data_IF_359729948001
#
_entry.id   IF_359729948001
#
_cell.length_a   1.000
_cell.length_b   1.000
_cell.length_c   1.000
_cell.angle_alpha   90.00
_cell.angle_beta   90.00
_cell.angle_gamma   90.00
#
_symmetry.space_group_name_H-M   'P 1'
#
loop_
_entity.id
_entity.type
_entity.pdbx_description
1 polymer ?
#
# COMPACT_ATOMS: atom_id res chain seq x y z
N UNK A 1 -25.91 50.78 -4.71
CA UNK A 1 -25.48 48.45 -3.93
C UNK A 1 -24.64 48.10 -4.56
N UNK A 2 -23.71 47.58 -4.11
CA UNK A 2 -22.67 46.89 -3.80
C UNK A 2 -22.80 45.44 -3.12
N UNK A 3 -22.53 44.14 -3.80
CA UNK A 3 -22.95 43.34 -3.11
C UNK A 3 -21.14 42.71 -3.56
N UNK A 4 -20.88 41.94 -2.78
CA UNK A 4 -19.38 41.28 -2.52
C UNK A 4 -19.52 40.15 -3.17
N UNK A 5 -18.70 40.53 -4.51
CA UNK A 5 -18.34 38.75 -4.93
C UNK A 5 -16.79 38.53 -3.89
N UNK A 6 -16.63 37.59 -3.22
CA UNK A 6 -15.64 37.13 -2.67
C UNK A 6 -15.21 36.40 -1.68
N UNK A 7 -15.89 34.93 -1.59
CA UNK A 7 -15.12 34.04 -0.79
C UNK A 7 -15.48 32.08 -1.17
N UNK A 8 -15.11 31.51 -2.59
CA UNK A 8 -14.97 30.23 -2.64
C UNK A 8 -13.60 29.76 -3.27
N UNK A 9 -12.61 29.96 -2.88
CA UNK A 9 -11.60 29.01 -3.28
C UNK A 9 -10.45 29.11 -1.83
N UNK A 10 -10.92 28.14 -0.84
CA UNK A 10 -10.08 27.90 -0.13
C UNK A 10 -9.90 26.75 0.66
N UNK A 11 -10.60 25.72 0.60
CA UNK A 11 -10.77 24.15 0.87
C UNK A 11 -10.09 22.92 -0.14
N UNK A 12 -9.58 23.21 -0.85
CA UNK A 12 -8.08 22.73 -1.56
C UNK A 12 -6.78 22.11 -1.47
N UNK A 13 -6.37 22.34 -0.42
CA UNK A 13 -5.36 22.65 0.41
C UNK A 13 -4.94 21.87 1.79
N UNK A 14 -6.15 21.17 1.86
CA UNK A 14 -6.32 20.32 3.25
C UNK A 14 -5.91 19.03 3.32
N UNK A 15 -5.68 17.99 1.96
CA UNK A 15 -5.71 16.70 2.26
C UNK A 15 -4.70 16.49 1.81
N UNK A 16 -3.13 16.85 1.16
CA UNK A 16 -1.69 16.37 0.76
C UNK A 16 -1.17 16.11 2.01
N UNK A 17 -1.23 15.84 3.73
CA UNK A 17 -0.45 16.58 4.32
C UNK A 17 -0.13 14.60 5.38
N UNK A 18 -0.86 13.33 4.72
CA UNK A 18 -0.88 12.23 5.36
C UNK A 18 0.12 11.12 5.00
N UNK A 19 0.86 11.76 3.79
CA UNK A 19 2.28 10.23 3.32
C UNK A 19 3.25 11.12 2.99
N UNK A 20 3.99 12.18 3.98
CA UNK A 20 4.81 13.36 3.58
C UNK A 20 6.05 12.43 4.21
N UNK A 21 5.94 11.14 4.65
CA UNK A 21 7.14 10.32 5.51
C UNK A 21 7.34 9.23 5.20
N UNK A 22 6.50 8.91 3.69
CA UNK A 22 6.61 7.56 3.00
C UNK A 22 7.42 7.34 2.07
N UNK A 23 8.33 6.18 1.59
CA UNK A 23 8.97 6.20 0.13
C UNK A 23 8.09 6.16 -1.20
N UNK A 24 7.80 7.38 -1.71
CA UNK A 24 7.33 6.92 -3.02
C UNK A 24 8.19 7.18 -4.19
N UNK A 25 7.84 6.53 -5.24
CA UNK A 25 8.39 7.21 -6.64
C UNK A 25 7.33 7.48 -7.89
N UNK A 26 7.70 8.47 -8.78
CA UNK A 26 6.76 8.66 -10.33
C UNK A 26 6.94 7.47 -10.96
N UNK A 27 7.94 6.72 -11.09
CA UNK A 27 8.23 5.84 -11.97
C UNK A 27 8.79 4.19 -10.83
N UNK A 28 7.94 3.26 -11.35
CA UNK A 28 8.17 1.93 -10.86
C UNK A 28 9.41 1.65 -10.82
N UNK A 29 10.12 1.18 -9.67
CA UNK A 29 11.04 0.53 -9.20
C UNK A 29 11.41 -0.56 -9.09
N UNK A 30 10.47 -1.56 -9.29
CA UNK A 30 10.51 -2.88 -9.27
C UNK A 30 9.98 -3.45 -10.52
N UNK A 31 10.02 -4.48 -11.19
CA UNK A 31 10.10 -5.28 -12.57
C UNK A 31 9.38 -6.45 -12.26
N UNK A 32 8.28 -7.28 -13.32
CA UNK A 32 7.84 -8.10 -13.57
C UNK A 32 8.98 -8.99 -13.62
N UNK A 33 9.89 -9.09 -13.37
CA UNK A 33 11.41 -10.16 -13.31
C UNK A 33 11.92 -10.21 -12.13
N UNK A 34 11.25 -8.91 -11.04
CA UNK A 34 11.15 -9.52 -9.89
C UNK A 34 10.73 -10.09 -8.67
N UNK A 35 9.52 -10.32 -9.04
CA UNK A 35 7.94 -11.37 -8.74
C UNK A 35 8.75 -12.39 -8.20
N UNK A 36 9.58 -13.51 -8.91
CA UNK A 36 9.71 -15.14 -8.94
C UNK A 36 10.51 -15.55 -7.62
N UNK A 37 10.91 -14.75 -6.22
CA UNK A 37 12.14 -14.73 -5.65
C UNK A 37 11.90 -15.33 -4.31
N UNK A 38 10.13 -15.03 -4.36
CA UNK A 38 9.82 -15.62 -2.98
C UNK A 38 8.77 -16.63 -2.57
N UNK A 39 8.38 -17.06 -1.50
CA UNK A 39 7.11 -17.90 -1.36
C UNK A 39 5.91 -17.25 -1.91
N UNK A 40 4.64 -17.48 -2.89
CA UNK A 40 3.65 -16.64 -2.80
C UNK A 40 2.97 -16.78 -2.09
N UNK A 41 1.67 -15.67 -1.66
CA UNK A 41 1.21 -15.49 -0.99
C UNK A 41 -0.11 -17.08 -1.34
N UNK A 42 -0.65 -17.52 -0.12
CA UNK A 42 -1.45 -18.69 -0.73
C UNK A 42 -3.21 -18.03 -0.88
N UNK A 43 -3.22 -17.95 -2.55
CA UNK A 43 -4.72 -17.85 -3.11
C UNK A 43 -6.04 -18.27 -1.68
N UNK A 44 -6.52 -16.91 -1.50
CA UNK A 44 -7.64 -17.44 -1.30
C UNK A 44 -8.24 -15.68 0.13
N UNK A 45 -8.87 -16.26 0.89
CA UNK A 45 -9.31 -15.11 1.84
C UNK A 45 -8.38 -14.47 3.04
N UNK A 46 -8.09 -13.24 3.05
CA UNK A 46 -7.33 -12.96 3.99
C UNK A 46 -7.77 -12.08 5.06
N UNK A 47 -7.26 -12.03 6.46
CA UNK A 47 -7.75 -10.61 7.33
C UNK A 47 -6.60 -10.25 7.92
N UNK A 48 -6.70 -8.91 8.53
CA UNK A 48 -5.88 -8.27 9.24
C UNK A 48 -5.63 -8.44 10.76
N UNK A 49 -4.75 -8.45 11.18
CA UNK A 49 -5.07 -8.97 12.98
C UNK A 49 -6.30 -7.98 13.51
N UNK A 50 -6.82 -8.16 14.69
CA UNK A 50 -7.66 -7.49 15.54
C UNK A 50 -9.33 -7.97 14.65
N UNK A 51 -8.86 -8.72 13.11
CA UNK A 51 -10.44 -9.01 12.25
C UNK A 51 -10.98 -10.39 13.16
N UNK A 52 -12.57 -10.21 13.83
CA UNK A 52 -13.12 -11.38 13.82
C UNK A 52 -13.71 -12.08 12.80
N UNK A 53 -12.92 -13.11 12.16
CA UNK A 53 -13.27 -13.48 10.93
C UNK A 53 -13.50 -14.59 11.34
N UNK A 54 -14.96 -15.24 11.05
CA UNK A 54 -15.36 -16.06 10.80
C UNK A 54 -15.95 -17.21 9.37
N UNK A 55 -14.37 -18.19 8.70
CA UNK A 55 -14.82 -19.10 7.68
C UNK A 55 -16.01 -19.72 7.33
N UNK A 56 -16.82 -19.56 8.28
CA UNK A 56 -18.24 -19.47 7.80
C UNK A 56 -19.12 -19.11 7.52
N UNK A 57 -19.21 -17.50 7.10
CA UNK A 57 -19.83 -16.05 6.94
C UNK A 57 -19.02 -15.98 5.79
N UNK A 58 -19.85 -14.79 4.58
CA UNK A 58 -19.38 -14.25 3.65
C UNK A 58 -18.92 -12.75 4.67
N UNK A 59 -17.52 -12.48 3.28
CA UNK A 59 -16.86 -11.06 3.80
C UNK A 59 -17.32 -9.95 4.53
N UNK A 60 -18.91 -10.00 3.69
CA UNK A 60 -19.52 -8.64 4.19
C UNK A 60 -19.76 -8.76 5.77
N UNK A 61 -20.25 -9.89 6.33
CA UNK A 61 -20.85 -10.04 7.58
C UNK A 61 -19.40 -10.18 8.91
N UNK A 62 -18.39 -10.18 7.60
CA UNK A 62 -17.29 -9.45 9.11
C UNK A 62 -16.50 -8.55 9.11
N UNK A 63 -16.57 -7.98 10.34
CA UNK A 63 -16.45 -6.94 11.12
C UNK A 63 -15.42 -6.09 10.92
N UNK A 64 -14.46 -6.53 10.11
CA UNK A 64 -13.39 -6.71 9.01
C UNK A 64 -13.30 -5.54 8.17
N UNK A 65 -12.57 -4.33 7.90
CA UNK A 65 -12.27 -3.52 7.15
C UNK A 65 -11.23 -3.40 6.40
N UNK A 66 -10.19 -4.14 6.64
CA UNK A 66 -9.00 -4.68 6.23
C UNK A 66 -8.91 -6.30 5.67
N UNK A 67 -10.04 -7.03 5.31
CA UNK A 67 -10.30 -8.20 4.77
C UNK A 67 -9.98 -7.87 3.09
N UNK A 68 -9.10 -8.84 2.19
CA UNK A 68 -8.80 -8.97 1.47
C UNK A 68 -8.93 -10.37 0.75
N UNK A 69 -8.78 -10.64 -0.63
CA UNK A 69 -8.52 -12.26 -1.61
C UNK A 69 -7.32 -11.60 -1.76
N UNK A 70 -6.54 -12.90 -1.93
CA UNK A 70 -5.67 -13.17 -2.77
C UNK A 70 -5.91 -14.15 -3.87
N UNK A 71 -5.67 -13.99 -5.08
CA UNK A 71 -5.69 -14.46 -6.18
C UNK A 71 -4.27 -14.38 -7.30
N UNK A 72 -3.91 -15.58 -7.42
CA UNK A 72 -3.35 -15.85 -8.50
C UNK A 72 -1.75 -15.01 -7.71
N UNK A 73 -1.38 -15.15 -6.21
CA UNK A 73 -0.01 -14.16 -5.70
C UNK A 73 -0.87 -12.90 -5.72
N UNK A 74 -2.03 -12.01 -6.03
CA UNK A 74 -2.40 -10.98 -5.93
C UNK A 74 -3.04 -10.47 -4.80
N UNK A 75 -3.50 -9.60 -4.40
CA UNK A 75 -4.39 -9.41 -3.18
C UNK A 75 -5.21 -8.26 -4.04
N UNK A 76 -6.49 -8.22 -3.62
CA UNK A 76 -7.57 -7.31 -3.99
C UNK A 76 -8.84 -7.07 -2.91
N UNK A 77 -9.55 -6.00 -3.29
CA UNK A 77 -10.09 -5.69 -2.03
C UNK A 77 -11.57 -6.15 -2.59
N UNK A 78 -12.68 -7.08 -1.80
CA UNK A 78 -13.90 -7.52 -1.90
C UNK A 78 -14.98 -6.76 -2.58
N UNK A 79 -14.98 -5.23 -2.62
CA UNK A 79 -15.76 -4.34 -3.57
C UNK A 79 -15.08 -4.08 -4.64
N UNK A 80 -14.07 -4.36 -5.03
CA UNK A 80 -13.10 -4.49 -6.28
C UNK A 80 -13.99 -5.19 -7.43
N UNK A 81 -14.76 -4.62 -7.82
CA UNK A 81 -15.10 -5.71 -9.27
C UNK A 81 -13.72 -6.19 -10.27
N UNK A 82 -13.35 -7.22 -9.67
CA UNK A 82 -11.83 -7.67 -10.28
C UNK A 82 -12.17 -8.84 -11.47
N UNK A 83 -13.26 -8.51 -12.15
CA UNK A 83 -13.55 -9.04 -13.69
C UNK A 83 -12.50 -8.07 -14.60
N UNK A 84 -11.56 -8.92 -14.74
CA UNK A 84 -11.13 -8.70 -16.40
C UNK A 84 -10.51 -7.08 -16.64
N UNK A 85 -9.80 -6.89 -15.48
CA UNK A 85 -8.90 -5.93 -15.82
C UNK A 85 -7.31 -5.87 -15.24
N UNK A 86 -6.64 -7.20 -15.89
CA UNK A 86 -5.39 -7.39 -15.59
C UNK A 86 -4.36 -6.59 -15.65
N UNK A 87 -4.59 -5.04 -15.78
CA UNK A 87 -4.12 -3.91 -15.77
C UNK A 87 -4.26 -3.49 -14.28
N UNK A 88 -5.21 -3.75 -13.34
CA UNK A 88 -5.52 -3.33 -12.00
C UNK A 88 -4.67 -4.64 -11.43
N UNK A 89 -4.98 -5.68 -11.49
CA UNK A 89 -4.16 -6.92 -10.77
C UNK A 89 -2.60 -7.00 -10.98
N UNK A 90 -2.20 -6.15 -11.58
CA UNK A 90 -0.53 -5.71 -12.09
C UNK A 90 -0.02 -4.67 -10.65
N UNK A 91 -0.49 -4.23 -10.21
CA UNK A 91 -0.23 -2.92 -9.27
C UNK A 91 1.01 -3.50 -8.65
N UNK A 92 0.63 -4.96 -7.27
CA UNK A 92 1.60 -5.31 -6.61
C UNK A 92 2.55 -6.21 -7.13
N UNK A 93 3.88 -5.35 -7.32
CA UNK A 93 5.23 -5.98 -8.34
C UNK A 93 5.99 -6.39 -6.13
N UNK A 94 6.71 -7.30 -6.13
CA UNK A 94 7.20 -7.70 -4.98
C UNK A 94 9.11 -7.81 -5.88
N UNK A 95 9.67 -7.08 -4.82
CA UNK A 95 11.63 -7.39 -5.19
C UNK A 95 12.31 -8.14 -3.41
N UNK A 96 12.64 -8.79 -3.62
CA UNK A 96 13.14 -9.52 -2.53
C UNK A 96 14.63 -9.29 -2.37
N UNK A 97 14.73 -9.06 -0.61
CA UNK A 97 16.07 -9.04 0.02
C UNK A 97 16.01 -10.06 1.24
N UNK A 98 16.94 -10.99 0.86
CA UNK A 98 17.00 -11.92 2.37
C UNK A 98 15.91 -12.16 2.57
N UNK A 99 16.11 -12.12 3.80
CA UNK A 99 15.04 -12.14 4.85
C UNK A 99 13.27 -11.53 4.85
N UNK A 100 13.17 -10.46 3.42
CA UNK A 100 11.83 -10.01 3.43
C UNK A 100 11.97 -9.66 2.03
N UNK A 101 10.53 -8.96 1.79
CA UNK A 101 9.88 -8.49 0.50
C UNK A 101 9.42 -7.03 0.40
N UNK A 102 9.67 -6.06 -0.46
CA UNK A 102 9.45 -4.85 -0.91
C UNK A 102 8.13 -5.16 -2.04
N UNK A 103 6.77 -5.06 -1.41
CA UNK A 103 5.52 -5.17 -2.34
C UNK A 103 5.38 -3.02 -2.93
N UNK A 104 5.71 -3.22 -4.52
CA UNK A 104 5.00 -1.77 -4.95
C UNK A 104 3.49 -1.86 -5.01
N UNK A 105 2.80 -0.92 -4.84
CA UNK A 105 1.85 -0.59 -5.62
C UNK A 105 1.99 0.63 -6.38
N UNK A 106 1.06 1.12 -7.04
CA UNK A 106 1.11 1.95 -7.77
C UNK A 106 -0.30 2.27 -9.38
N UNK A 107 -0.03 2.98 -10.05
CA UNK A 107 -1.14 3.09 -10.74
C UNK A 107 -1.53 2.23 -11.69
N UNK A 108 -2.83 1.50 -12.08
CA UNK A 108 -2.93 0.18 -13.04
C UNK A 108 -2.36 0.47 -14.62
N UNK A 109 -2.18 1.67 -15.21
CA UNK A 109 -1.32 1.98 -16.61
C UNK A 109 -0.12 2.53 -16.23
N UNK A 110 0.93 1.46 -16.88
CA UNK A 110 2.36 2.18 -16.78
C UNK A 110 2.40 3.19 -17.64
N UNK A 111 2.13 4.55 -16.66
CA UNK A 111 2.39 5.63 -17.29
C UNK A 111 1.80 6.72 -17.32
N UNK A 112 0.67 6.30 -16.68
CA UNK A 112 -0.48 7.63 -15.68
C UNK A 112 0.08 8.24 -14.82
N UNK A 113 -0.13 9.09 -14.65
CA UNK A 113 0.29 10.37 -13.72
C UNK A 113 -0.26 9.89 -12.39
N UNK A 114 1.02 9.14 -11.66
CA UNK A 114 0.47 8.69 -10.60
C UNK A 114 1.69 8.27 -9.46
N UNK A 115 1.74 8.13 -8.35
CA UNK A 115 2.77 7.46 -7.39
C UNK A 115 2.58 6.38 -6.88
N UNK A 116 3.56 5.57 -7.35
CA UNK A 116 4.27 4.32 -6.58
C UNK A 116 4.48 3.87 -5.11
N UNK A 117 3.86 3.20 -4.47
CA UNK A 117 4.31 3.47 -3.06
C UNK A 117 4.58 2.19 -2.64
N UNK A 118 5.10 1.77 -1.46
CA UNK A 118 6.32 0.93 -0.97
C UNK A 118 5.86 0.39 0.13
N UNK A 119 5.95 -1.25 0.21
CA UNK A 119 5.37 -1.57 1.93
C UNK A 119 6.48 -2.68 1.50
N UNK A 120 6.77 -3.07 3.24
CA UNK A 120 7.73 -4.36 3.18
C UNK A 120 7.05 -5.09 3.58
N UNK A 121 7.20 -6.30 3.53
CA UNK A 121 6.44 -7.56 3.53
C UNK A 121 7.25 -8.93 4.56
N UNK A 122 6.50 -9.27 5.14
CA UNK A 122 7.98 -10.51 5.99
C UNK A 122 7.01 -11.80 5.93
N UNK A 123 7.16 -13.28 5.64
CA UNK A 123 6.71 -14.10 5.46
C UNK A 123 6.69 -14.63 7.26
N UNK A 124 5.48 -14.47 7.84
CA UNK A 124 5.90 -14.84 9.28
C UNK A 124 5.51 -16.49 9.56
N UNK A 125 4.49 -17.06 8.76
CA UNK A 125 3.91 -18.37 8.83
C UNK A 125 4.06 -19.04 6.98
N UNK A 126 4.44 -20.32 6.84
CA UNK A 126 4.51 -20.62 5.79
C UNK A 126 3.25 -22.14 5.75
N UNK A 127 2.59 -22.66 4.58
CA UNK A 127 1.86 -23.75 4.81
C UNK A 127 2.96 -24.84 4.23
N UNK A 128 2.23 -26.07 4.40
CA UNK A 128 3.26 -27.49 3.88
C UNK A 128 3.92 -27.37 2.30
N UNK A 129 3.60 -26.10 1.17
CA UNK A 129 3.39 -25.80 -0.07
C UNK A 129 4.76 -25.26 0.09
N UNK A 130 5.05 -24.51 1.23
CA UNK A 130 5.92 -23.14 1.22
C UNK A 130 5.02 -21.82 1.20
N UNK A 131 3.86 -21.99 0.69
CA UNK A 131 3.29 -20.20 0.12
C UNK A 131 2.76 -20.12 2.04
N UNK A 132 2.43 -18.39 1.51
CA UNK A 132 2.70 -17.47 3.02
C UNK A 132 1.09 -17.66 3.14
N UNK A 133 0.72 -17.95 4.61
CA UNK A 133 -0.63 -18.20 5.12
C UNK A 133 -0.72 -17.22 6.50
N UNK A 134 0.50 -16.72 6.82
CA UNK A 134 0.82 -15.51 7.80
C UNK A 134 1.62 -14.09 7.04
N UNK A 135 1.51 -12.61 7.33
CA UNK A 135 2.20 -12.03 6.98
C UNK A 135 2.35 -10.62 7.59
N UNK A 136 3.23 -10.35 7.82
CA UNK A 136 3.15 -8.51 8.68
C UNK A 136 3.50 -7.83 7.34
N UNK A 137 3.03 -6.29 7.06
CA UNK A 137 3.45 -5.61 6.23
C UNK A 137 4.00 -4.60 7.41
N UNK A 138 4.52 -3.77 6.51
CA UNK A 138 5.14 -1.80 7.10
C UNK A 138 5.36 -1.31 6.20
N UNK A 139 5.19 0.28 5.98
CA UNK A 139 5.19 1.49 5.07
C UNK A 139 6.72 1.47 5.33
N UNK A 140 7.20 1.96 4.16
CA UNK A 140 8.55 2.08 4.11
C UNK A 140 8.82 3.74 4.35
N UNK A 141 9.58 4.13 4.84
CA UNK A 141 9.50 5.75 5.39
C UNK A 141 10.85 6.05 4.90
N UNK A 142 10.90 7.37 4.83
CA UNK A 142 11.91 8.27 4.22
C UNK A 142 13.20 7.97 5.07
N UNK A 143 13.09 7.88 6.89
CA UNK A 143 13.83 7.68 7.85
C UNK A 143 13.32 7.91 9.00
N UNK A 144 13.66 7.57 10.22
CA UNK A 144 13.45 8.17 11.32
C UNK A 144 12.30 10.00 11.38
N UNK A 145 11.53 9.57 12.18
CA UNK A 145 10.92 11.40 12.44
C UNK A 145 11.95 11.99 13.07
N UNK A 146 11.99 13.42 12.87
CA UNK A 146 12.28 14.76 13.08
C UNK A 146 11.89 14.79 14.59
N UNK A 147 12.99 15.18 14.92
CA UNK A 147 13.08 15.46 17.09
C UNK A 147 11.80 16.24 16.82
N UNK A 148 11.34 15.98 18.09
CA UNK A 148 10.21 16.97 19.09
C UNK A 148 10.43 18.40 18.54
N UNK A 149 9.52 18.96 18.23
CA UNK A 149 9.25 20.34 18.27
C UNK A 149 10.31 21.15 17.10
N UNK A 150 10.62 20.08 16.43
CA UNK A 150 11.51 20.57 14.76
C UNK A 150 10.42 21.24 13.70
N UNK A 151 10.93 22.46 13.34
CA UNK A 151 9.67 23.20 12.74
C UNK A 151 10.57 23.53 11.50
N UNK A 152 9.75 23.88 9.96
CA UNK A 152 10.26 24.35 8.99
C UNK A 152 10.54 25.58 9.31
N UNK A 153 11.31 26.23 8.19
CA UNK A 153 11.78 27.33 8.22
C UNK A 153 10.36 28.74 8.11
N UNK A 154 8.97 28.07 7.77
CA UNK A 154 8.11 28.77 7.88
C UNK A 154 7.28 28.75 9.05
N UNK A 155 8.31 27.83 10.55
CA UNK A 155 7.24 28.09 11.14
C UNK A 155 6.68 26.85 11.83
N UNK A 156 5.93 25.93 10.74
CA UNK A 156 5.47 24.69 11.12
C UNK A 156 5.80 23.68 11.48
N UNK A 157 5.56 22.90 12.12
CA UNK A 157 5.59 21.43 13.09
C UNK A 157 6.17 21.16 11.31
N UNK A 158 7.44 20.24 11.67
CA UNK A 158 8.24 19.36 10.52
C UNK A 158 7.54 17.83 10.78
N UNK A 159 7.12 17.66 9.60
CA UNK A 159 6.88 16.27 10.02
C UNK A 159 7.60 15.29 8.99
N UNK A 160 8.45 15.67 7.63
CA UNK A 160 9.63 14.96 7.03
C UNK A 160 10.44 14.90 7.51
N UNK A 161 11.33 13.68 7.52
CA UNK A 161 12.94 13.29 8.37
C UNK A 161 13.67 14.42 7.88
N UNK A 162 14.86 14.52 9.12
CA UNK A 162 15.93 15.18 8.65
C UNK A 162 17.16 14.39 8.18
N UNK A 163 17.28 12.84 8.59
CA UNK A 163 18.11 12.14 8.46
C UNK A 163 17.67 10.83 7.34
N UNK A 164 17.18 11.13 6.01
CA UNK A 164 17.17 9.73 5.59
C UNK A 164 17.92 8.79 5.21
N UNK A 165 17.04 7.53 5.22
CA UNK A 165 17.99 6.28 5.24
C UNK A 165 18.81 6.53 4.52
N UNK A 166 19.63 5.26 4.17
CA UNK A 166 20.46 5.03 2.55
C UNK A 166 20.40 4.96 1.75
N UNK A 167 20.30 5.89 0.31
CA UNK A 167 19.53 5.22 -0.63
C UNK A 167 18.62 5.85 -0.78
N UNK A 168 17.58 6.66 0.18
CA UNK A 168 16.61 7.64 -0.26
C UNK A 168 16.77 9.41 -0.37
N UNK A 169 15.98 9.37 -0.59
CA UNK A 169 15.83 11.51 -0.83
C UNK A 169 14.86 11.76 -0.13
N UNK A 170 15.22 13.09 0.07
CA UNK A 170 13.24 13.58 0.60
C UNK A 170 13.13 14.76 -0.70
N UNK A 171 12.02 14.70 -0.62
CA UNK A 171 11.79 15.58 -2.10
C UNK A 171 10.47 16.37 -1.40
N UNK A 172 9.95 17.07 -2.51
CA UNK A 172 8.17 17.88 -2.42
C UNK A 172 7.48 17.08 -2.06
N UNK A 173 6.87 17.31 -0.58
CA UNK A 173 5.88 16.25 -0.55
C UNK A 173 5.96 14.25 0.11
N UNK A 174 6.94 14.14 -0.19
CA UNK A 174 7.95 12.99 0.25
C UNK A 174 9.26 12.99 0.27
N UNK A 175 9.58 11.48 -0.12
CA UNK A 175 10.72 11.06 -0.62
C UNK A 175 10.98 9.96 -1.64
N UNK A 176 11.77 9.83 -2.34
CA UNK A 176 11.97 9.17 -3.17
C UNK A 176 13.30 7.87 -3.17
N UNK A 177 13.21 6.64 -3.47
CA UNK A 177 14.40 5.88 -3.34
C UNK A 177 15.14 5.88 -4.61
N UNK A 178 16.66 6.17 -4.35
CA UNK A 178 17.30 5.97 -5.27
C UNK A 178 17.68 4.56 -6.06
N UNK A 179 16.55 4.35 -6.60
CA UNK A 179 16.66 2.74 -7.36
C UNK A 179 16.54 2.03 -6.26
N UNK A 180 16.84 0.59 -6.97
CA UNK A 180 16.25 -0.73 -6.18
C UNK A 180 17.14 -1.21 -4.77
N UNK A 181 18.02 -0.58 -5.08
CA UNK A 181 19.46 -0.87 -3.94
C UNK A 181 18.73 -0.20 -2.83
N UNK A 182 18.36 1.06 -2.71
CA UNK A 182 18.33 1.92 -1.99
C UNK A 182 16.52 2.10 -1.08
N UNK A 183 15.80 1.53 -1.96
CA UNK A 183 14.28 0.78 -1.78
C UNK A 183 14.20 -0.38 -0.42
N UNK A 184 14.89 -1.12 -0.85
CA UNK A 184 15.54 -2.37 0.04
C UNK A 184 15.84 -2.11 1.09
N UNK A 185 17.03 -1.04 1.25
CA UNK A 185 17.93 -0.78 2.27
C UNK A 185 16.45 0.38 3.40
N UNK A 186 15.96 0.87 2.54
CA UNK A 186 14.54 1.66 3.25
C UNK A 186 13.85 0.80 4.02
N UNK A 187 13.15 -0.45 3.00
CA UNK A 187 12.68 -1.32 3.98
C UNK A 187 13.15 -2.05 5.42
N UNK A 188 14.38 -2.10 4.71
CA UNK A 188 15.04 -3.21 6.38
C UNK A 188 15.38 -2.12 7.22
N UNK A 189 15.23 -0.41 7.14
CA UNK A 189 15.97 0.10 7.96
C UNK A 189 14.29 0.20 8.70
N UNK A 190 13.01 0.55 8.00
CA UNK A 190 12.01 1.02 8.47
C UNK A 190 11.35 -0.20 8.83
N UNK A 191 11.51 -1.75 8.98
CA UNK A 191 11.81 -2.89 9.38
C UNK A 191 11.74 -2.76 11.37
N UNK A 192 12.89 -2.27 11.43
CA UNK A 192 13.34 -2.15 12.81
C UNK A 192 13.24 -0.83 13.39
N UNK A 193 12.45 0.24 12.71
CA UNK A 193 12.47 1.36 13.28
C UNK A 193 10.96 1.21 14.80
N UNK A 194 11.65 1.51 15.99
CA UNK A 194 10.59 1.23 16.96
C UNK A 194 9.67 2.48 17.18
N UNK A 195 10.17 3.82 16.43
CA UNK A 195 9.37 4.82 16.20
C UNK A 195 8.48 4.40 14.66
N UNK A 196 8.98 4.08 13.89
CA UNK A 196 8.60 3.55 12.56
C UNK A 196 6.75 3.32 12.74
N UNK A 197 6.79 2.20 13.73
CA UNK A 197 5.60 1.78 13.95
C UNK A 197 3.87 2.75 14.36
N UNK A 198 3.97 3.64 13.54
CA UNK A 198 2.92 4.62 13.75
C UNK A 198 1.58 4.02 13.18
N UNK A 199 1.32 2.54 12.94
CA UNK A 199 0.65 1.85 12.53
C UNK A 199 0.19 0.36 12.87
N UNK A 200 1.52 0.19 13.83
CA UNK A 200 1.76 -1.56 13.96
C UNK A 200 2.05 -1.87 12.86
N UNK A 201 3.28 -3.49 12.92
CA UNK A 201 2.84 -4.02 11.71
C UNK A 201 1.94 -4.86 11.54
N UNK A 202 0.60 -4.55 10.62
CA UNK A 202 -0.65 -5.01 10.63
C UNK A 202 -0.24 -6.62 9.67
N UNK A 203 -0.55 -7.98 10.72
CA UNK A 203 -0.80 -8.74 10.76
C UNK A 203 -1.42 -9.37 9.93
N UNK A 204 -1.47 -10.07 8.68
CA UNK A 204 -2.68 -10.97 8.07
C UNK A 204 -2.33 -12.42 7.88
N UNK A 205 -3.28 -12.94 8.19
CA UNK A 205 -3.91 -14.49 8.43
C UNK A 205 -4.58 -14.88 7.00
N UNK A 206 -4.03 -15.67 6.19
CA UNK A 206 -5.13 -16.52 5.74
C UNK A 206 -5.91 -17.44 6.31
N UNK A 207 -7.19 -17.05 6.08
CA UNK A 207 -8.77 -17.65 6.49
C UNK A 207 -9.07 -18.91 5.96
N UNK A 208 -9.60 -18.51 4.88
CA UNK A 208 -10.29 -19.78 4.15
C UNK A 208 -10.00 -19.86 2.19
N UNK A 209 -10.40 -20.89 1.49
CA UNK A 209 -9.96 -20.55 0.37
C UNK A 209 -11.25 -20.04 0.02
N UNK A 210 -11.33 -19.29 -1.28
CA UNK A 210 -12.20 -18.32 -1.89
C UNK A 210 -13.93 -19.16 -2.28
N UNK A 211 -14.44 -18.41 -2.48
CA UNK A 211 -15.69 -19.14 -2.52
C UNK A 211 -16.89 -18.00 -3.12
N UNK A 212 -18.11 -18.69 -4.15
CA UNK A 212 -18.98 -17.71 -4.27
C UNK A 212 -19.72 -16.88 -3.76
N UNK A 213 -19.70 -15.73 -3.90
CA UNK A 213 -20.32 -15.02 -3.00
C UNK A 213 -19.18 -14.06 -2.24
N UNK A 214 -17.85 -14.48 -2.21
CA UNK A 214 -16.66 -13.65 -1.38
C UNK A 214 -16.80 -12.05 -2.06
N UNK A 215 -17.16 -11.94 -3.39
CA UNK A 215 -17.30 -11.08 -4.30
C UNK A 215 -18.21 -9.99 -4.67
N UNK A 216 -18.61 -8.71 -4.27
CA UNK A 216 -19.57 -7.83 -5.10
C UNK A 216 -19.26 -8.37 -6.52
N UNK A 217 -20.13 -8.82 -6.96
CA UNK A 217 -20.31 -9.26 -8.91
C UNK A 217 -20.31 -8.09 -8.87
N UNK A 218 -19.38 -7.44 -9.81
CA UNK A 218 -19.36 -6.24 -10.89
C UNK A 218 -20.97 -6.14 -11.29
N UNK A 219 -21.74 -4.91 -10.58
CA UNK A 219 -22.68 -4.43 -11.51
C UNK A 219 -22.19 -4.00 -12.81
N UNK A 220 -22.88 -4.47 -13.78
CA UNK A 220 -22.67 -4.18 -15.31
C UNK A 220 -22.62 -2.50 -15.46
N UNK A 221 -21.31 -1.93 -15.76
CA UNK A 221 -20.71 -0.83 -16.00
C UNK A 221 -22.44 -0.02 -17.21
N UNK A 222 -23.22 0.31 -16.61
CA UNK A 222 -24.28 1.20 -17.36
C UNK A 222 -23.48 1.84 -18.70
N UNK A 223 -24.10 1.47 -19.64
CA UNK A 223 -23.35 2.30 -20.92
C UNK A 223 -23.26 3.47 -21.06
N UNK A 224 -22.45 4.60 -20.90
CA UNK A 224 -21.98 5.91 -20.94
C UNK A 224 -23.66 6.65 -22.15
N UNK A 225 -24.65 7.47 -21.81
CA UNK A 225 -25.74 7.69 -22.82
C UNK A 225 -24.43 8.34 -23.75
N UNK A 226 -25.51 7.88 -25.21
CA UNK A 226 -24.99 7.97 -26.49
C UNK A 226 -24.85 9.56 -26.51
N UNK A 227 -23.46 9.81 -26.62
CA UNK A 227 -23.11 11.61 -26.59
C UNK A 227 -24.16 11.85 -27.72
N UNK A 228 -25.15 12.90 -27.63
CA UNK A 228 -26.01 14.21 -28.37
C UNK A 228 -25.17 15.12 -29.05
#
# INVERSE_FOLDING_TARGET
>A
MRLSLGFVLLAAAGLTACNEDVVTTRTPVLFAADRDALPPAKDGVWAGDGCSADPALDLPAWDCGDAFIVRRGQPAHPDEAVENDPARMKAMRVAVSGDFQVAQTGPSDPGADGFYSYHGVDGVRLDEQGRMIALRTWRLKCGPPPPKGTKTEGGKPRRQTLEPYPGVVVEEGGCAAKGRAGLIAAAGASRVDPKGNHGGADGYRWVRDERPGDWVEAQPVSEPPPKS
#
